data_IF_289930257013
#
_entry.id   IF_289930257013
#
_cell.length_a   1.000
_cell.length_b   1.000
_cell.length_c   1.000
_cell.angle_alpha   90.00
_cell.angle_beta   90.00
_cell.angle_gamma   90.00
#
_symmetry.space_group_name_H-M   'P 1'
#
loop_
_entity.id
_entity.type
_entity.pdbx_description
1 polymer ?
#
# COMPACT_ATOMS: atom_id res chain seq x y z
N UNK A 1 -17.58 17.47 12.02
CA UNK A 1 -17.83 16.18 12.06
C UNK A 1 -16.99 14.87 12.73
N UNK A 2 -17.37 14.30 13.27
CA UNK A 2 -16.19 13.21 14.43
C UNK A 2 -16.22 11.79 12.87
N UNK A 3 -15.04 11.73 12.41
CA UNK A 3 -14.77 10.37 11.68
C UNK A 3 -15.67 9.65 12.21
N UNK A 4 -16.91 8.84 11.55
CA UNK A 4 -16.92 7.59 12.20
C UNK A 4 -16.39 6.71 12.75
N UNK A 5 -15.55 6.45 11.63
CA UNK A 5 -14.42 5.27 12.16
C UNK A 5 -13.69 5.68 12.87
N UNK A 6 -13.20 6.79 13.73
CA UNK A 6 -11.93 7.33 14.50
C UNK A 6 -12.52 6.67 15.79
N UNK A 7 -13.31 6.41 16.43
CA UNK A 7 -14.27 6.92 17.88
C UNK A 7 -14.19 5.09 17.83
N UNK A 8 -13.98 4.30 16.75
CA UNK A 8 -14.09 2.99 16.81
C UNK A 8 -12.15 2.62 16.68
N UNK A 9 -11.56 3.17 16.60
CA UNK A 9 -10.09 3.09 16.24
C UNK A 9 -9.56 3.72 17.05
N UNK A 10 -9.45 4.70 17.93
CA UNK A 10 -8.73 5.77 18.44
C UNK A 10 -8.49 5.14 19.89
N UNK A 11 -8.94 3.86 20.43
CA UNK A 11 -8.69 3.42 21.53
C UNK A 11 -7.53 2.08 21.16
N UNK A 12 -7.04 1.84 19.56
CA UNK A 12 -5.60 1.02 19.42
C UNK A 12 -4.84 1.96 19.33
N UNK A 13 -4.74 2.85 19.46
CA UNK A 13 -3.36 4.44 19.75
C UNK A 13 -3.05 4.43 21.00
N UNK A 14 -1.80 4.65 21.19
CA UNK A 14 -1.30 5.17 22.74
C UNK A 14 -1.80 6.92 22.27
N UNK A 15 -1.87 7.64 23.48
CA UNK A 15 -2.26 9.35 23.50
C UNK A 15 -1.54 9.79 22.97
N UNK A 16 -0.19 9.79 23.01
CA UNK A 16 1.09 10.43 21.89
C UNK A 16 1.11 10.42 20.78
N UNK A 17 0.01 9.50 19.94
CA UNK A 17 0.34 8.82 18.57
C UNK A 17 -0.95 9.36 17.84
N UNK A 18 -1.90 9.83 18.87
CA UNK A 18 -3.49 9.41 18.49
C UNK A 18 -3.82 10.67 17.11
N UNK A 19 -3.05 12.11 17.41
CA UNK A 19 -2.92 12.74 16.36
C UNK A 19 -1.68 12.81 14.94
N UNK A 20 -1.23 12.12 14.97
CA UNK A 20 -0.44 11.48 13.74
C UNK A 20 -1.48 10.35 13.54
N UNK A 21 -1.81 9.11 14.32
CA UNK A 21 -2.75 8.15 13.52
C UNK A 21 -4.16 9.06 12.84
N UNK A 22 -4.81 9.76 13.03
CA UNK A 22 -5.78 10.33 12.88
C UNK A 22 -5.57 11.30 11.48
N UNK A 23 -4.86 11.84 10.96
CA UNK A 23 -3.72 12.68 9.95
C UNK A 23 -3.97 11.16 9.15
N UNK A 24 -3.08 10.41 9.22
CA UNK A 24 -3.04 9.39 8.71
C UNK A 24 -4.12 8.56 8.31
N UNK A 25 -5.09 8.16 8.71
CA UNK A 25 -6.78 7.79 8.51
C UNK A 25 -7.04 9.11 8.20
N UNK A 26 -6.97 9.89 7.81
CA UNK A 26 -7.88 11.23 7.17
C UNK A 26 -7.40 11.13 5.88
N UNK A 27 -5.83 10.74 5.13
CA UNK A 27 -5.30 11.08 3.79
C UNK A 27 -6.14 9.29 3.26
N UNK A 28 -6.25 8.47 3.84
CA UNK A 28 -6.78 6.94 3.68
C UNK A 28 -7.91 7.10 3.51
N UNK A 29 -8.86 7.70 4.05
CA UNK A 29 -10.46 8.23 3.76
C UNK A 29 -10.58 9.11 2.52
N UNK A 30 -9.52 10.33 3.17
CA UNK A 30 -10.31 11.63 1.88
C UNK A 30 -9.19 11.43 0.28
N UNK A 31 -8.48 10.73 0.61
CA UNK A 31 -6.83 10.86 -0.49
C UNK A 31 -6.21 12.35 0.08
N UNK A 32 -5.14 12.44 -0.67
CA UNK A 32 -4.30 13.42 -0.88
C UNK A 32 -4.46 14.24 -1.52
N UNK A 33 -4.50 15.90 -1.15
CA UNK A 33 -4.65 16.56 -2.40
C UNK A 33 -4.01 16.79 -3.98
N UNK A 34 -4.41 17.04 -4.75
CA UNK A 34 -3.94 17.13 -6.03
C UNK A 34 -2.53 18.00 -6.41
N UNK A 35 -1.81 17.43 -6.90
CA UNK A 35 -0.04 17.72 -7.31
C UNK A 35 -0.22 19.04 -7.49
N UNK A 36 1.24 19.24 -7.64
CA UNK A 36 1.66 20.84 -8.22
C UNK A 36 1.41 21.32 -9.67
N UNK A 37 0.65 22.57 -10.11
CA UNK A 37 0.26 23.10 -11.02
C UNK A 37 1.22 23.05 -12.33
N UNK A 38 1.29 22.40 -13.30
CA UNK A 38 1.92 21.77 -14.39
C UNK A 38 3.37 20.71 -14.15
N UNK A 39 2.61 19.78 -13.33
CA UNK A 39 3.03 17.86 -13.14
C UNK A 39 1.87 17.50 -13.65
N UNK A 40 2.22 16.13 -14.65
CA UNK A 40 0.97 15.30 -15.20
C UNK A 40 0.24 15.15 -14.09
N UNK A 41 -1.09 14.50 -13.99
CA UNK A 41 -1.78 13.97 -13.01
C UNK A 41 -1.59 13.04 -13.37
N UNK A 42 -1.01 12.38 -12.35
CA UNK A 42 -0.96 10.70 -12.19
C UNK A 42 -1.68 10.34 -10.92
N UNK A 43 -2.52 9.13 -11.20
CA UNK A 43 -3.38 9.06 -10.11
C UNK A 43 -2.78 7.89 -9.24
N UNK A 44 -1.62 7.92 -7.93
CA UNK A 44 -1.53 6.85 -7.31
C UNK A 44 -2.12 7.28 -5.98
N UNK A 45 -3.20 7.80 -6.01
CA UNK A 45 -4.11 7.89 -4.85
C UNK A 45 -4.21 6.45 -4.31
N UNK A 46 -4.81 5.51 -4.68
CA UNK A 46 -5.15 3.75 -4.59
C UNK A 46 -3.86 3.46 -3.86
N UNK A 47 -3.14 3.33 -4.58
CA UNK A 47 -1.28 3.08 -4.15
C UNK A 47 -1.03 2.92 -3.30
N UNK A 48 -1.14 4.27 -2.64
CA UNK A 48 -0.79 5.27 -1.36
C UNK A 48 -1.51 4.87 -0.12
N UNK A 49 -2.85 4.57 -0.40
CA UNK A 49 -3.87 4.05 0.30
C UNK A 49 -2.91 2.76 1.29
N UNK A 50 -2.16 1.69 0.21
CA UNK A 50 -1.99 0.97 0.91
C UNK A 50 -0.30 1.16 2.11
N UNK A 51 0.69 1.98 1.52
CA UNK A 51 1.53 2.64 2.34
C UNK A 51 0.75 3.60 3.68
N UNK A 52 -0.25 4.41 3.52
CA UNK A 52 -0.37 4.92 4.33
C UNK A 52 -1.20 3.82 5.62
N UNK A 53 -2.30 3.06 4.79
CA UNK A 53 -2.51 1.96 6.18
C UNK A 53 -1.64 0.85 6.83
N UNK A 54 0.11 1.00 6.28
CA UNK A 54 0.73 0.32 6.80
C UNK A 54 1.60 1.59 7.71
N UNK A 55 1.97 2.50 7.55
CA UNK A 55 2.08 3.42 8.61
C UNK A 55 0.91 3.81 9.75
N UNK A 56 -0.24 3.74 9.33
CA UNK A 56 -1.39 3.72 10.47
C UNK A 56 -0.94 2.39 11.49
N UNK A 57 -0.77 1.26 10.94
CA UNK A 57 -0.90 -0.15 11.40
C UNK A 57 0.61 -0.11 12.52
N UNK A 58 1.54 0.99 12.20
CA UNK A 58 2.80 1.02 13.37
C UNK A 58 3.04 1.83 13.64
N UNK A 59 1.48 3.01 13.61
CA UNK A 59 1.37 3.83 15.11
C UNK A 59 0.85 3.28 16.26
N UNK A 60 -0.26 2.18 15.51
CA UNK A 60 -0.85 1.40 16.91
C UNK A 60 0.16 1.06 17.93
N UNK A 61 -0.70 0.53 19.03
CA UNK A 61 0.06 -0.16 20.35
C UNK A 61 0.32 -2.00 19.42
N UNK A 62 1.75 -2.22 19.50
CA UNK A 62 2.23 -3.35 19.56
C UNK A 62 0.97 -4.79 19.68
N UNK A 63 0.27 -4.45 20.84
CA UNK A 63 -0.80 -5.64 20.96
C UNK A 63 -1.90 -5.86 20.02
N UNK A 64 -2.09 -4.33 19.48
CA UNK A 64 -3.00 -4.14 18.30
C UNK A 64 -2.85 -4.28 16.84
N UNK A 65 -1.11 -4.28 16.05
CA UNK A 65 -1.15 -4.19 14.91
C UNK A 65 -1.56 -5.51 14.39
N UNK A 66 -1.93 -6.47 14.91
CA UNK A 66 -2.20 -7.87 13.78
C UNK A 66 -3.95 -7.20 13.84
N UNK A 67 -4.61 -6.70 14.35
CA UNK A 67 -6.04 -6.22 14.22
C UNK A 67 -5.56 -5.62 12.52
N UNK A 68 -4.84 -5.19 12.31
CA UNK A 68 -4.76 -4.29 10.76
C UNK A 68 -4.37 -5.06 9.70
N UNK A 69 -5.64 -5.81 9.37
CA UNK A 69 -5.65 -6.15 7.58
C UNK A 69 -5.71 -5.76 6.63
N UNK A 70 -5.25 -6.13 5.54
CA UNK A 70 -5.72 -5.65 4.17
C UNK A 70 -6.28 -7.20 3.25
N UNK A 71 -7.47 -7.56 3.16
CA UNK A 71 -8.40 -8.41 2.80
C UNK A 71 -8.97 -8.19 1.72
N UNK A 72 -9.50 -9.06 0.49
CA UNK A 72 -9.76 -9.08 -0.80
C UNK A 72 -11.38 -9.47 -0.67
N UNK A 73 -11.92 -8.90 -1.27
CA UNK A 73 -13.67 -9.35 -1.56
C UNK A 73 -13.80 -10.91 -2.10
N UNK A 74 -15.03 -11.64 -2.20
CA UNK A 74 -14.96 -12.68 -2.83
C UNK A 74 -14.72 -12.84 -4.26
N UNK A 75 -14.62 -11.30 -4.95
CA UNK A 75 -14.64 -12.09 -6.41
C UNK A 75 -13.44 -11.68 -6.62
N UNK A 76 -12.09 -11.31 -5.63
CA UNK A 76 -10.91 -11.01 -5.86
C UNK A 76 -10.91 -9.49 -6.74
N UNK A 77 -11.96 -8.28 -6.57
CA UNK A 77 -11.27 -7.28 -7.42
C UNK A 77 -11.48 -5.96 -6.49
N UNK A 78 -11.54 -6.10 -5.35
CA UNK A 78 -11.57 -4.91 -3.77
C UNK A 78 -10.49 -5.35 -2.86
N UNK A 79 -9.68 -4.28 -2.91
CA UNK A 79 -8.90 -4.48 -1.14
C UNK A 79 -9.77 -3.83 -0.22
N UNK A 80 -9.81 -4.41 1.12
CA UNK A 80 -10.48 -4.32 1.98
C UNK A 80 -9.79 -3.76 3.21
N UNK A 81 -9.61 -2.26 3.57
CA UNK A 81 -8.62 -1.52 4.34
C UNK A 81 -9.16 -2.01 5.90
N UNK A 82 -8.66 -3.01 6.66
CA UNK A 82 -9.63 -3.34 7.91
C UNK A 82 -8.65 -3.62 8.91
N UNK A 83 -9.43 -2.53 10.36
CA UNK A 83 -9.15 -2.61 11.76
C UNK A 83 -9.89 -3.40 12.43
N UNK A 84 -9.81 -4.89 13.21
CA UNK A 84 -10.49 -6.05 13.54
C UNK A 84 -11.70 -6.38 12.40
N UNK A 85 -12.60 -5.88 12.47
CA UNK A 85 -13.90 -6.35 11.87
C UNK A 85 -14.13 -4.75 11.05
N UNK A 86 -13.84 -3.71 11.14
CA UNK A 86 -14.12 -2.32 10.52
C UNK A 86 -13.36 -2.23 9.02
N UNK A 87 -14.05 -2.16 8.14
CA UNK A 87 -13.62 -1.73 6.68
C UNK A 87 -13.76 -0.10 7.31
N UNK A 88 -12.11 0.22 6.80
CA UNK A 88 -12.08 2.02 7.19
C UNK A 88 -12.14 2.34 5.33
N UNK A 89 -11.77 1.72 4.62
CA UNK A 89 -10.94 2.10 3.27
C UNK A 89 -11.02 0.96 2.30
N UNK A 90 -11.41 1.12 1.05
CA UNK A 90 -11.30 0.07 -0.16
C UNK A 90 -11.09 0.43 -0.94
N UNK A 91 -10.46 0.23 -2.24
CA UNK A 91 -9.71 0.21 -3.17
C UNK A 91 -9.68 -0.71 -4.65
N UNK A 92 -10.24 -0.69 -5.40
CA UNK A 92 -10.04 -1.55 -6.79
C UNK A 92 -8.79 -1.96 -6.74
N UNK A 93 -8.68 -3.48 -7.74
CA UNK A 93 -7.39 -3.31 -8.22
C UNK A 93 -6.99 -2.82 -9.40
N UNK A 94 -7.73 -2.30 -10.42
CA UNK A 94 -7.77 -1.75 -11.46
C UNK A 94 -7.50 -0.08 -11.17
N UNK A 95 -7.78 0.49 -9.78
CA UNK A 95 -7.18 1.70 -10.00
C UNK A 95 -5.80 1.94 -9.19
N UNK A 96 -5.42 0.48 -7.89
CA UNK A 96 -4.14 0.88 -7.51
C UNK A 96 -3.23 0.66 -9.46
N UNK A 97 -3.74 -0.20 -9.99
CA UNK A 97 -2.70 -0.50 -11.29
C UNK A 97 -2.41 0.37 -12.05
N UNK A 98 -3.72 1.66 -11.72
CA UNK A 98 -3.88 2.51 -13.02
C UNK A 98 -4.14 1.64 -14.19
N UNK A 99 -4.92 0.81 -13.97
CA UNK A 99 -5.44 0.26 -15.39
C UNK A 99 -6.97 0.63 -15.76
N UNK A 100 -7.72 0.56 -17.45
CA UNK A 100 -8.88 0.88 -17.64
C UNK A 100 -10.07 -0.44 -16.56
N UNK A 101 -11.37 0.33 -16.53
CA UNK A 101 -12.62 -0.59 -15.72
C UNK A 101 -12.74 -1.74 -17.03
N UNK A 102 -12.52 -1.69 -17.99
CA UNK A 102 -12.48 -3.03 -18.83
C UNK A 102 -11.67 -4.17 -18.82
N UNK A 103 -10.46 -3.93 -18.07
CA UNK A 103 -9.53 -4.65 -18.60
C UNK A 103 -9.64 -5.73 -16.80
N UNK A 104 -9.42 -7.20 -17.68
CA UNK A 104 -9.71 -8.28 -16.44
C UNK A 104 -8.52 -8.64 -15.91
N UNK A 105 -8.00 -8.71 -14.60
CA UNK A 105 -7.09 -9.13 -13.59
C UNK A 105 -7.05 -10.19 -13.40
N UNK A 106 -6.19 -11.73 -13.49
CA UNK A 106 -6.89 -12.67 -13.54
C UNK A 106 -6.59 -12.59 -11.60
N UNK A 107 -6.86 -13.64 -11.38
CA UNK A 107 -7.15 -13.64 -9.61
C UNK A 107 -5.59 -14.30 -8.85
N UNK A 108 -5.36 -13.93 -8.08
CA UNK A 108 -4.21 -14.61 -7.55
C UNK A 108 -4.51 -15.31 -6.25
N UNK A 109 -3.24 -15.82 -5.76
CA UNK A 109 -3.10 -16.94 -4.49
C UNK A 109 -2.65 -16.15 -3.13
N UNK A 110 -2.63 -16.78 -2.45
CA UNK A 110 -2.32 -15.81 -1.28
C UNK A 110 -0.98 -15.48 -1.29
N UNK A 111 -0.16 -16.39 -1.49
CA UNK A 111 1.15 -15.73 -1.57
C UNK A 111 1.39 -14.94 -3.06
N UNK A 112 0.88 -14.67 -3.62
CA UNK A 112 0.77 -13.82 -5.03
C UNK A 112 0.06 -12.66 -4.29
N UNK A 113 -0.59 -12.38 -3.53
CA UNK A 113 -1.56 -11.27 -3.00
C UNK A 113 -0.45 -10.99 -1.40
N UNK A 114 0.36 -11.25 -1.51
CA UNK A 114 1.34 -11.15 -0.25
C UNK A 114 2.15 -10.67 -0.69
N UNK A 115 3.04 -10.84 -1.85
CA UNK A 115 3.84 -10.30 -2.78
C UNK A 115 3.31 -9.09 -3.40
N UNK A 116 2.23 -8.95 -3.97
CA UNK A 116 1.46 -7.67 -4.66
C UNK A 116 1.73 -6.55 -3.50
N UNK A 117 1.22 -7.20 -2.76
CA UNK A 117 0.84 -5.89 -1.73
C UNK A 117 2.26 -5.37 -0.77
N UNK A 118 3.23 -6.27 -0.73
CA UNK A 118 4.59 -6.29 -0.68
C UNK A 118 5.27 -5.07 -1.10
N UNK A 119 4.98 -4.90 -2.86
CA UNK A 119 5.59 -4.40 -3.81
C UNK A 119 4.44 -2.94 -4.02
N UNK A 120 3.48 -2.93 -3.96
CA UNK A 120 3.02 -1.70 -3.85
C UNK A 120 3.20 -1.42 -2.53
N UNK A 121 3.58 -1.26 -1.10
CA UNK A 121 3.93 -0.48 -0.15
C UNK A 121 5.27 0.01 -0.68
N UNK A 122 6.18 -0.88 -1.27
CA UNK A 122 7.29 -0.01 -1.46
C UNK A 122 7.49 0.72 -2.64
N UNK A 123 6.35 1.02 -3.39
CA UNK A 123 6.24 2.08 -4.30
C UNK A 123 5.24 3.05 -3.00
N UNK A 124 4.36 2.57 -2.72
CA UNK A 124 3.73 4.13 -2.15
C UNK A 124 4.17 4.59 -1.26
N UNK A 125 5.45 3.49 -0.37
CA UNK A 125 6.51 4.72 0.04
C UNK A 125 7.61 5.24 -0.72
N UNK A 126 7.94 5.19 -1.74
CA UNK A 126 8.89 6.10 -2.44
C UNK A 126 8.07 7.21 -2.72
N UNK A 127 6.95 6.85 -3.86
CA UNK A 127 6.17 8.16 -3.70
C UNK A 127 6.27 8.65 -2.72
N UNK A 128 5.76 8.44 -1.17
CA UNK A 128 5.34 9.63 -0.17
C UNK A 128 6.27 10.00 0.09
N UNK A 129 7.55 9.59 -0.04
CA UNK A 129 8.81 10.06 0.88
C UNK A 129 10.17 10.62 0.33
N UNK A 130 10.01 10.46 -1.37
CA UNK A 130 10.90 10.20 -2.68
C UNK A 130 10.51 11.06 -3.82
N UNK A 131 9.10 11.75 -3.67
CA UNK A 131 8.83 12.17 -5.03
C UNK A 131 9.59 12.90 -5.79
N UNK A 132 10.81 12.66 -6.23
CA UNK A 132 11.69 13.69 -7.10
C UNK A 132 12.01 12.15 -7.87
N UNK A 133 11.73 11.01 -6.75
CA UNK A 133 11.97 9.51 -8.19
C UNK A 133 10.61 9.43 -9.14
N UNK A 134 9.93 10.11 -8.93
CA UNK A 134 8.69 10.00 -9.89
C UNK A 134 9.11 11.01 -10.74
N UNK A 135 9.16 12.31 -10.20
CA UNK A 135 9.60 13.37 -10.91
C UNK A 135 10.43 13.25 -11.80
N UNK A 136 11.47 12.76 -11.65
CA UNK A 136 12.56 12.65 -12.68
C UNK A 136 11.84 11.48 -13.55
N UNK A 137 11.79 10.14 -12.99
CA UNK A 137 11.02 9.37 -14.07
C UNK A 137 10.25 8.15 -13.44
N UNK A 138 9.51 7.34 -14.60
CA UNK A 138 9.00 5.93 -14.11
C UNK A 138 10.28 4.99 -13.96
N UNK A 139 10.88 5.34 -14.79
CA UNK A 139 12.35 4.64 -14.88
C UNK A 139 13.19 4.64 -13.73
N UNK A 140 13.37 5.45 -13.07
CA UNK A 140 14.11 6.11 -11.95
C UNK A 140 13.21 5.09 -10.59
N UNK A 141 12.20 5.74 -10.84
CA UNK A 141 11.44 4.63 -9.23
C UNK A 141 11.42 3.36 -9.81
N UNK A 142 11.07 3.16 -10.95
CA UNK A 142 11.26 1.63 -10.92
C UNK A 142 12.49 0.63 -10.79
N UNK A 143 13.80 1.89 -10.74
CA UNK A 143 15.21 1.45 -10.27
C UNK A 143 14.66 0.80 -8.95
N UNK A 144 14.44 2.14 -8.24
CA UNK A 144 14.67 1.93 -6.66
C UNK A 144 14.10 0.91 -6.47
N UNK A 145 12.73 0.81 -6.72
CA UNK A 145 11.63 -0.48 -6.03
C UNK A 145 12.15 -1.97 -6.71
N UNK A 146 12.46 -2.16 -7.88
CA UNK A 146 13.30 -3.82 -8.94
C UNK A 146 14.69 -3.99 -8.13
N UNK A 147 15.33 -2.87 -7.59
CA UNK A 147 16.91 -2.95 -7.11
C UNK A 147 16.27 -2.94 -5.12
N UNK A 148 15.31 -2.99 -4.42
CA UNK A 148 14.82 -2.83 -3.35
C UNK A 148 15.40 -4.44 -2.80
N UNK A 149 15.82 -4.80 -1.64
CA UNK A 149 16.97 -6.08 -1.55
C UNK A 149 15.72 -7.10 -1.16
N UNK A 150 14.68 -6.52 -0.25
CA UNK A 150 13.67 -7.26 0.32
C UNK A 150 12.57 -7.65 -0.86
N UNK A 151 12.28 -6.65 -1.86
CA UNK A 151 11.47 -7.05 -2.80
C UNK A 151 12.12 -8.62 -3.67
N UNK A 152 13.72 -8.33 -4.30
CA UNK A 152 14.41 -9.24 -4.85
C UNK A 152 14.15 -10.28 -4.15
N UNK A 153 14.75 -10.68 -2.70
CA UNK A 153 14.18 -11.77 -1.77
C UNK A 153 12.50 -12.46 -1.91
N UNK A 154 11.85 -11.17 -1.63
CA UNK A 154 10.87 -11.78 -1.84
C UNK A 154 9.75 -12.25 -2.96
N UNK A 155 10.29 -12.04 -4.21
CA UNK A 155 10.18 -12.27 -5.53
C UNK A 155 10.83 -13.89 -5.59
N UNK A 156 12.26 -14.13 -5.86
CA UNK A 156 12.82 -15.20 -5.64
C UNK A 156 12.45 -16.18 -4.99
N UNK A 157 12.33 -15.88 -3.35
CA UNK A 157 11.41 -16.71 -2.74
C UNK A 157 10.28 -17.90 -2.96
N UNK A 158 9.18 -16.46 -3.68
CA UNK A 158 7.94 -17.16 -4.35
C UNK A 158 8.36 -17.91 -5.82
N UNK A 159 9.04 -17.67 -6.76
CA UNK A 159 9.07 -17.82 -8.39
C UNK A 159 10.34 -18.75 -8.02
N UNK A 160 11.54 -18.96 -7.09
CA UNK A 160 12.56 -19.49 -7.43
C UNK A 160 13.25 -19.43 -6.18
N UNK A 161 12.60 -20.45 -5.26
CA UNK A 161 12.96 -20.44 -4.04
C UNK A 161 14.65 -21.02 -3.46
N UNK A 162 14.74 -21.60 -4.76
CA UNK A 162 16.40 -22.47 -4.48
C UNK A 162 17.47 -21.27 -5.90
N UNK A 163 17.10 -20.34 -6.15
CA UNK A 163 17.96 -19.64 -6.56
C UNK A 163 17.98 -18.68 -5.85
N UNK A 164 19.73 -18.12 -5.62
CA UNK A 164 19.84 -16.90 -5.13
C UNK A 164 19.98 -15.74 -6.13
N UNK A 165 19.17 -14.53 -5.38
CA UNK A 165 19.20 -13.40 -6.40
C UNK A 165 19.90 -12.53 -7.16
N UNK A 166 20.98 -13.09 -6.47
CA UNK A 166 22.67 -12.88 -7.63
C UNK A 166 23.52 -14.00 -8.28
N UNK A 167 22.38 -15.17 -8.46
CA UNK A 167 22.89 -16.37 -8.94
C UNK A 167 23.82 -15.97 -10.64
N UNK A 168 24.89 -16.49 -10.84
CA UNK A 168 25.46 -15.79 -12.00
C UNK A 168 25.15 -16.94 -13.26
N UNK A 169 25.08 -15.54 -14.17
CA UNK A 169 24.30 -16.69 -15.86
C UNK A 169 25.50 -17.64 -15.84
N UNK A 170 24.92 -18.68 -16.33
CA UNK A 170 25.42 -20.28 -16.98
C UNK A 170 25.22 -20.35 -18.13
#
# INVERSE_FOLDING_TARGET
TRMGSWDKLQDHFRSERKDHALEVLYSIIHGQGRGEPGEMEVNIEDMGKIYAFKKLQHLACPAHQDLFKIKMDASQTQFLFMVGDTVISQSRIQDILNLSDNVVVESMNSEEKQLFLQICEIIGSNIAWHPELLQASVSTLRKEVTSNVQIKEAVYGLVRPAEAPDHQFV
#
